data_IF_863053011343
#
_entry.id   IF_863053011343
#
_cell.length_a   1.000
_cell.length_b   1.000
_cell.length_c   1.000
_cell.angle_alpha   90.00
_cell.angle_beta   90.00
_cell.angle_gamma   90.00
#
_symmetry.space_group_name_H-M   'P 1'
#
loop_
_entity.id
_entity.type
_entity.pdbx_description
1 polymer ?
#
# COMPACT_ATOMS: atom_id res chain seq x y z
N UNK A 1 54.20 39.96 -32.43
CA UNK A 1 54.11 40.76 -31.05
C UNK A 1 53.37 40.30 -29.97
N UNK A 2 53.72 39.52 -28.81
CA UNK A 2 54.09 40.09 -27.59
C UNK A 2 52.54 39.17 -27.05
N UNK A 3 52.82 38.00 -26.69
CA UNK A 3 52.97 37.73 -25.31
C UNK A 3 51.97 38.02 -24.28
N UNK A 4 51.93 36.53 -23.41
CA UNK A 4 52.34 35.74 -22.64
C UNK A 4 50.98 35.96 -21.41
N UNK A 5 50.44 35.26 -20.11
CA UNK A 5 50.91 33.53 -19.54
C UNK A 5 49.98 33.40 -19.07
N UNK A 6 49.61 32.47 -18.77
CA UNK A 6 49.51 31.41 -17.86
C UNK A 6 49.16 31.90 -16.44
N UNK A 7 48.53 30.98 -15.78
CA UNK A 7 48.86 30.08 -14.85
C UNK A 7 47.69 29.06 -14.43
N UNK A 8 46.92 28.06 -14.65
CA UNK A 8 46.83 26.76 -13.45
C UNK A 8 46.22 27.01 -12.23
N UNK A 9 45.32 26.53 -11.99
CA UNK A 9 45.40 25.49 -10.74
C UNK A 9 44.07 25.07 -10.86
N UNK A 10 44.15 23.15 -10.66
CA UNK A 10 43.20 22.12 -10.35
C UNK A 10 42.99 22.31 -8.90
N UNK A 11 41.45 22.21 -8.67
CA UNK A 11 40.72 20.99 -7.68
C UNK A 11 39.72 20.63 -7.66
N UNK A 12 40.09 19.18 -8.06
CA UNK A 12 38.85 18.12 -8.17
C UNK A 12 38.01 18.53 -6.92
N UNK A 13 36.42 18.50 -7.23
CA UNK A 13 35.86 17.94 -5.94
C UNK A 13 34.60 17.41 -6.26
N UNK A 14 34.56 16.07 -5.25
CA UNK A 14 33.95 14.89 -5.62
C UNK A 14 32.32 15.03 -5.16
N UNK A 15 31.22 14.82 -5.48
CA UNK A 15 30.00 15.39 -5.38
C UNK A 15 29.44 13.43 -4.83
N UNK A 16 29.75 13.33 -3.57
CA UNK A 16 29.00 12.50 -3.36
C UNK A 16 27.30 12.77 -3.13
N UNK A 17 26.52 11.87 -4.16
CA UNK A 17 25.00 12.30 -3.95
C UNK A 17 24.14 10.89 -3.21
N UNK A 18 23.70 11.51 -1.87
CA UNK A 18 23.33 10.20 -0.66
C UNK A 18 21.82 10.87 -0.86
N UNK A 19 21.11 10.03 -1.62
CA UNK A 19 19.53 9.66 -1.56
C UNK A 19 19.47 9.07 -0.56
N UNK A 20 18.78 10.06 0.56
CA UNK A 20 17.91 9.13 1.33
C UNK A 20 16.17 9.67 1.65
N UNK A 21 15.82 9.37 0.80
CA UNK A 21 14.08 9.30 0.90
C UNK A 21 13.62 8.79 1.66
N UNK A 22 13.07 9.55 3.25
CA UNK A 22 12.38 8.58 4.34
C UNK A 22 11.19 9.57 3.91
N UNK A 23 10.15 8.55 3.73
CA UNK A 23 8.52 8.85 4.44
C UNK A 23 7.98 9.64 5.01
N UNK A 24 7.57 10.36 5.29
CA UNK A 24 7.10 11.13 6.72
C UNK A 24 6.44 12.41 5.82
N UNK A 25 5.06 11.99 6.03
CA UNK A 25 4.42 13.09 5.59
C UNK A 25 2.93 12.78 6.89
N UNK A 26 2.66 13.38 8.01
CA UNK A 26 1.81 14.01 8.37
C UNK A 26 1.96 14.29 9.47
N UNK A 27 0.67 15.63 9.41
CA UNK A 27 0.78 17.00 9.97
C UNK A 27 0.95 17.52 10.55
N UNK A 28 1.01 18.72 9.60
CA UNK A 28 1.30 20.23 10.87
C UNK A 28 0.14 20.92 11.10
N UNK A 29 0.02 21.21 12.37
CA UNK A 29 -0.08 22.07 13.07
C UNK A 29 0.15 22.82 14.52
N UNK A 30 0.74 24.22 13.81
CA UNK A 30 1.71 24.75 14.70
C UNK A 30 0.88 25.06 16.15
N UNK A 31 1.40 25.23 17.33
CA UNK A 31 1.29 25.60 18.12
C UNK A 31 2.24 25.58 19.47
N UNK A 32 3.10 26.43 19.81
CA UNK A 32 4.32 26.01 20.65
C UNK A 32 3.97 26.11 21.70
N UNK A 33 3.99 24.85 22.56
CA UNK A 33 4.44 24.75 24.03
C UNK A 33 5.40 24.00 24.54
N UNK A 34 6.33 24.04 25.33
CA UNK A 34 7.31 23.73 25.86
C UNK A 34 7.10 22.66 26.94
N UNK A 35 6.93 21.64 26.41
CA UNK A 35 7.44 20.27 27.41
C UNK A 35 7.84 19.06 26.66
N UNK A 36 9.08 18.90 27.82
CA UNK A 36 9.76 17.57 28.21
C UNK A 36 9.43 16.54 26.95
N UNK A 37 10.43 16.39 26.30
CA UNK A 37 11.23 15.09 25.81
C UNK A 37 10.93 13.72 26.17
N UNK A 38 9.50 13.15 25.82
CA UNK A 38 9.36 11.65 26.40
C UNK A 38 9.70 10.84 25.13
N UNK A 39 10.68 9.75 25.52
CA UNK A 39 11.35 9.37 24.09
C UNK A 39 10.24 8.49 23.76
N UNK A 40 9.89 8.65 22.41
CA UNK A 40 9.25 7.69 21.58
C UNK A 40 9.71 6.49 21.01
N UNK A 41 10.72 6.12 21.50
CA UNK A 41 11.29 4.65 21.79
C UNK A 41 10.41 3.54 22.20
N UNK A 42 9.27 3.50 23.07
CA UNK A 42 8.90 2.49 23.65
C UNK A 42 7.77 1.67 22.70
N UNK A 43 7.24 1.96 21.86
CA UNK A 43 5.76 1.60 21.22
C UNK A 43 5.90 0.39 20.25
N UNK A 44 7.76 -0.04 19.87
CA UNK A 44 8.03 -0.64 18.64
C UNK A 44 7.43 -2.49 19.43
N UNK A 45 6.04 -2.64 18.27
CA UNK A 45 6.03 -4.23 18.76
C UNK A 45 6.57 -5.51 18.04
N UNK A 46 7.74 -6.00 18.68
CA UNK A 46 8.26 -7.13 18.38
C UNK A 46 7.79 -8.56 18.54
N UNK A 47 7.26 -9.25 17.54
CA UNK A 47 6.39 -10.55 17.58
C UNK A 47 7.14 -11.57 16.99
N UNK A 48 8.47 -11.11 16.67
CA UNK A 48 9.55 -12.77 16.49
C UNK A 48 9.48 -13.88 17.56
N UNK A 49 9.08 -14.76 16.60
CA UNK A 49 8.86 -15.74 17.46
C UNK A 49 7.71 -15.92 18.63
N UNK A 50 6.47 -14.95 19.05
CA UNK A 50 5.59 -15.01 19.38
C UNK A 50 4.67 -15.69 18.64
N UNK A 51 3.58 -16.29 19.75
CA UNK A 51 2.21 -17.29 18.93
C UNK A 51 0.92 -16.79 19.63
N UNK A 52 0.60 -15.81 18.74
CA UNK A 52 -0.81 -14.95 18.85
C UNK A 52 -2.02 -15.83 18.51
N UNK A 53 -2.99 -16.19 19.63
CA UNK A 53 -3.86 -17.43 19.15
C UNK A 53 -3.39 -18.63 18.53
N UNK A 54 -3.51 -19.27 17.19
CA UNK A 54 -3.20 -20.31 16.47
C UNK A 54 -2.08 -20.17 15.62
N UNK A 55 -1.46 -18.58 15.44
CA UNK A 55 -0.60 -18.10 14.48
C UNK A 55 0.82 -18.37 15.42
N UNK A 56 1.77 -18.92 15.14
CA UNK A 56 3.20 -19.00 14.87
C UNK A 56 3.78 -17.18 14.12
N UNK A 57 4.55 -16.21 14.67
CA UNK A 57 5.05 -15.13 13.82
C UNK A 57 5.99 -15.36 13.72
N UNK A 58 6.56 -15.47 12.28
CA UNK A 58 7.75 -15.95 11.78
C UNK A 58 8.77 -14.29 11.69
N UNK A 59 8.45 -13.86 11.15
CA UNK A 59 9.41 -12.63 10.97
C UNK A 59 8.45 -10.84 9.84
N UNK A 60 8.66 -10.43 10.25
CA UNK A 60 7.80 -8.97 9.73
C UNK A 60 8.35 -8.49 7.85
N UNK A 61 6.69 -8.81 7.76
CA UNK A 61 6.86 -8.58 6.01
C UNK A 61 6.31 -7.14 5.19
N UNK A 62 5.83 -6.64 6.31
CA UNK A 62 5.38 -5.35 5.83
C UNK A 62 5.09 -4.25 7.00
N UNK A 63 5.60 -2.89 7.10
CA UNK A 63 5.24 -2.18 7.77
C UNK A 63 4.49 -0.48 7.34
N UNK A 64 3.46 -0.31 7.66
CA UNK A 64 3.08 0.94 7.06
C UNK A 64 2.30 1.58 8.16
N UNK A 65 2.05 3.08 8.31
CA UNK A 65 1.71 4.03 8.89
C UNK A 65 0.43 3.40 10.50
N UNK A 66 0.14 2.74 10.18
CA UNK A 66 -1.24 2.53 10.79
C UNK A 66 -1.30 0.60 10.80
N UNK A 67 -0.35 -0.01 10.45
CA UNK A 67 -0.32 -1.63 11.20
C UNK A 67 1.06 -2.08 10.64
N UNK A 68 1.30 -3.29 11.05
CA UNK A 68 2.62 -4.02 10.81
C UNK A 68 1.95 -5.04 10.73
N UNK A 69 2.89 -6.25 9.26
CA UNK A 69 2.64 -7.37 8.55
C UNK A 69 3.65 -8.14 8.53
N UNK A 70 3.11 -9.76 9.36
CA UNK A 70 3.83 -10.70 9.85
C UNK A 70 3.90 -12.04 8.84
N UNK A 71 4.69 -12.49 8.49
CA UNK A 71 4.23 -13.47 8.11
C UNK A 71 3.78 -14.85 9.34
N UNK A 72 3.48 -15.08 9.04
CA UNK A 72 2.21 -16.38 10.30
C UNK A 72 2.31 -17.81 9.33
N UNK A 73 2.56 -18.90 10.22
CA UNK A 73 2.32 -20.14 10.18
C UNK A 73 0.93 -20.53 11.42
N UNK A 74 0.08 -21.15 10.34
CA UNK A 74 -1.64 -21.50 11.22
C UNK A 74 -0.75 -22.89 11.52
N UNK A 75 -1.10 -23.22 13.23
CA UNK A 75 -0.56 -24.81 13.74
C UNK A 75 -1.93 -25.63 13.19
N UNK A 76 -3.29 -24.88 13.38
CA UNK A 76 -4.44 -25.99 13.17
C UNK A 76 -4.52 -26.84 11.51
N UNK A 77 -4.14 -25.72 10.38
CA UNK A 77 -4.29 -26.03 9.42
C UNK A 77 -2.89 -25.96 8.63
N UNK A 78 -1.85 -26.20 9.14
CA UNK A 78 -0.18 -26.00 8.65
C UNK A 78 -0.22 -25.00 7.25
N UNK A 79 -0.63 -24.40 7.53
CA UNK A 79 -0.63 -22.99 6.50
C UNK A 79 0.25 -22.01 6.55
N UNK A 80 0.43 -21.13 5.79
CA UNK A 80 0.94 -19.59 5.86
C UNK A 80 0.17 -18.61 5.70
N UNK A 81 -0.18 -17.36 6.29
CA UNK A 81 -0.42 -16.56 6.04
C UNK A 81 -0.07 -14.97 6.11
N UNK A 82 -0.53 -14.02 5.76
CA UNK A 82 -0.32 -12.81 6.17
C UNK A 82 -1.24 -12.34 7.69
N UNK A 83 -0.17 -11.81 8.85
CA UNK A 83 -1.19 -11.70 9.91
C UNK A 83 -0.91 -10.03 9.84
N UNK A 84 -1.91 -8.82 9.74
CA UNK A 84 -1.80 -7.95 9.86
C UNK A 84 -2.07 -7.53 10.89
N UNK A 85 -1.08 -6.71 11.90
CA UNK A 85 -1.30 -6.07 13.44
C UNK A 85 -2.17 -4.94 13.38
N UNK A 86 -2.89 -4.25 13.46
CA UNK A 86 -3.70 -2.65 13.05
C UNK A 86 -3.06 -1.90 14.63
N UNK A 87 -2.73 -0.92 14.14
CA UNK A 87 -2.35 0.17 15.59
C UNK A 87 -3.64 0.01 16.42
N UNK A 88 -3.27 0.27 17.65
CA UNK A 88 -4.78 0.67 18.49
C UNK A 88 -5.54 1.42 18.46
N UNK A 89 -4.43 2.80 18.34
CA UNK A 89 -4.79 4.33 17.92
C UNK A 89 -6.10 4.46 17.04
N UNK A 90 -5.74 3.56 15.82
CA UNK A 90 -6.57 3.48 14.63
C UNK A 90 -7.79 2.31 14.88
N UNK A 91 -7.99 1.91 16.05
CA UNK A 91 -8.83 0.86 16.38
C UNK A 91 -10.23 1.08 16.00
N UNK A 92 -11.45 2.30 15.72
CA UNK A 92 -12.57 2.21 15.22
C UNK A 92 -12.44 1.97 13.54
N UNK A 93 -11.91 2.72 13.05
CA UNK A 93 -11.54 2.87 11.70
C UNK A 93 -10.65 1.10 11.00
N UNK A 94 -9.81 0.57 11.63
CA UNK A 94 -9.58 -0.95 11.80
C UNK A 94 -10.33 -1.71 11.53
N UNK A 95 -11.53 -1.96 12.92
CA UNK A 95 -12.56 -2.60 12.76
C UNK A 95 -13.87 -2.98 11.40
N UNK A 96 -13.26 -1.08 10.78
CA UNK A 96 -14.93 -1.06 10.17
C UNK A 96 -14.12 -1.56 8.75
N UNK A 97 -12.73 -1.37 8.41
CA UNK A 97 -12.32 -1.95 7.80
C UNK A 97 -12.14 -3.55 7.21
N UNK A 98 -11.82 -4.13 8.30
CA UNK A 98 -12.39 -5.26 8.79
C UNK A 98 -13.37 -6.08 8.56
N UNK A 99 -14.72 -5.47 9.24
CA UNK A 99 -15.79 -5.58 8.82
C UNK A 99 -16.34 -5.98 7.53
N UNK A 100 -16.70 -4.68 6.61
CA UNK A 100 -16.52 -4.53 5.47
C UNK A 100 -15.75 -5.47 4.32
N UNK A 101 -14.43 -5.35 4.65
CA UNK A 101 -13.58 -6.50 3.68
C UNK A 101 -14.35 -8.19 4.17
N UNK A 102 -14.95 -7.88 4.93
CA UNK A 102 -15.34 -9.76 5.18
C UNK A 102 -17.10 -9.73 4.79
N UNK A 103 -17.12 -8.71 3.76
CA UNK A 103 -18.83 -8.35 3.31
C UNK A 103 -18.30 -9.07 1.83
N UNK A 104 -17.40 -8.64 1.45
CA UNK A 104 -16.91 -8.75 -0.22
C UNK A 104 -17.07 -9.97 -0.26
N UNK A 105 -16.79 -10.44 -2.12
CA UNK A 105 -17.60 -11.95 -2.49
C UNK A 105 -16.19 -12.08 -2.80
N UNK A 106 -16.05 -13.43 -2.79
CA UNK A 106 -15.29 -14.27 -2.84
C UNK A 106 -14.51 -14.88 -4.16
N UNK A 107 -15.90 -14.64 -5.23
CA UNK A 107 -15.85 -15.05 -6.52
C UNK A 107 -16.74 -13.99 -7.41
N UNK A 108 -16.30 -13.01 -8.15
CA UNK A 108 -14.88 -13.30 -8.83
C UNK A 108 -13.33 -12.94 -7.96
N UNK A 109 -12.85 -13.51 -8.01
CA UNK A 109 -11.24 -13.80 -7.11
C UNK A 109 -10.48 -12.14 -7.08
N UNK A 110 -11.43 -11.08 -6.71
CA UNK A 110 -10.73 -9.96 -7.52
C UNK A 110 -10.03 -8.96 -6.48
N UNK A 111 -10.79 -9.39 -4.93
CA UNK A 111 -10.30 -8.41 -3.91
C UNK A 111 -9.20 -9.68 -2.64
N UNK A 112 -8.92 -8.74 -2.31
CA UNK A 112 -7.66 -9.15 -1.18
C UNK A 112 -8.44 -9.28 0.36
N UNK A 113 -8.77 -10.64 0.41
CA UNK A 113 -10.34 -11.46 1.27
C UNK A 113 -9.42 -11.58 2.48
N UNK A 114 -10.28 -11.14 3.62
CA UNK A 114 -9.73 -11.63 5.15
C UNK A 114 -10.23 -13.29 5.25
N UNK A 115 -9.35 -13.93 5.31
CA UNK A 115 -9.53 -15.13 5.95
C UNK A 115 -10.16 -15.16 7.27
N UNK A 116 -9.68 -14.44 8.01
CA UNK A 116 -10.07 -14.61 9.71
C UNK A 116 -9.81 -13.08 10.57
N UNK A 117 -10.17 -12.44 11.40
CA UNK A 117 -9.63 -11.69 11.97
C UNK A 117 -9.95 -11.77 13.14
N UNK A 118 -9.48 -11.24 14.37
CA UNK A 118 -9.79 -11.60 16.13
C UNK A 118 -9.52 -10.05 16.80
N UNK A 119 -9.26 -10.03 18.28
CA UNK A 119 -8.81 -9.01 18.76
C UNK A 119 -8.16 -9.46 20.14
N UNK A 120 -6.80 -8.95 19.92
CA UNK A 120 -5.59 -9.96 20.87
C UNK A 120 -5.18 -8.32 21.67
N UNK A 121 -5.41 -8.69 23.24
CA UNK A 121 -4.69 -7.94 24.39
C UNK A 121 -3.11 -8.51 24.02
N UNK A 122 -2.45 -7.38 23.76
CA UNK A 122 -0.89 -7.45 24.05
C UNK A 122 -0.07 -6.31 24.73
N UNK A 123 0.24 -6.35 25.58
CA UNK A 123 1.21 -5.01 26.79
C UNK A 123 0.01 -4.06 26.95
N UNK A 124 -1.09 -4.60 27.22
CA UNK A 124 -2.55 -4.01 27.85
C UNK A 124 -2.90 -3.22 27.01
N UNK A 125 -2.89 -3.39 25.54
CA UNK A 125 -3.73 -2.40 24.48
C UNK A 125 -3.93 -3.76 23.72
N UNK A 126 -5.44 -3.22 23.39
CA UNK A 126 -6.24 -4.27 22.46
C UNK A 126 -5.92 -3.91 21.46
N UNK A 127 -5.49 -5.17 20.36
CA UNK A 127 -5.00 -5.19 18.92
C UNK A 127 -6.11 -5.37 18.01
N UNK A 128 -6.03 -5.00 16.85
CA UNK A 128 -7.35 -5.77 15.84
C UNK A 128 -6.33 -6.34 15.15
N UNK A 129 -6.24 -8.23 15.25
CA UNK A 129 -5.27 -8.52 13.83
C UNK A 129 -6.00 -9.37 12.97
N UNK A 130 -5.98 -8.97 11.57
CA UNK A 130 -6.83 -9.81 10.29
C UNK A 130 -5.71 -10.66 10.07
N UNK A 131 -5.97 -11.64 9.35
CA UNK A 131 -5.46 -12.61 8.49
C UNK A 131 -5.74 -12.41 7.21
N UNK A 132 -4.76 -12.80 5.95
CA UNK A 132 -4.67 -12.45 5.08
C UNK A 132 -4.27 -13.47 3.67
N UNK A 133 -4.22 -14.15 2.89
CA UNK A 133 -3.43 -14.70 2.01
C UNK A 133 -2.32 -13.71 1.96
N UNK A 134 -1.11 -14.49 1.46
CA UNK A 134 0.08 -14.24 1.05
C UNK A 134 -0.05 -13.67 0.08
N UNK A 135 0.86 -12.42 -0.72
CA UNK A 135 1.01 -11.99 -1.97
C UNK A 135 2.60 -12.04 -2.51
N UNK A 136 2.45 -12.07 -3.38
CA UNK A 136 3.78 -11.93 -4.45
C UNK A 136 4.27 -10.70 -4.18
N UNK A 137 3.43 -9.51 -4.17
CA UNK A 137 4.45 -7.88 -3.95
C UNK A 137 2.90 -7.45 -3.95
N UNK A 138 3.00 -5.62 -3.93
CA UNK A 138 2.12 -5.17 -4.71
C UNK A 138 2.79 -4.64 -5.96
N UNK A 139 1.75 -3.43 -6.67
CA UNK A 139 2.68 -3.39 -8.57
C UNK A 139 3.54 -1.90 -7.84
N UNK A 140 3.38 -1.44 -6.74
CA UNK A 140 4.56 -0.50 -6.23
C UNK A 140 5.74 -1.04 -6.54
N UNK A 141 5.73 -2.22 -5.84
CA UNK A 141 7.49 -2.63 -5.63
C UNK A 141 7.78 -3.61 -6.74
N UNK A 142 6.62 -3.56 -7.07
CA UNK A 142 7.74 -4.08 -8.92
C UNK A 142 7.70 -3.20 -9.84
N UNK A 143 6.82 -2.04 -9.53
CA UNK A 143 7.80 -0.90 -10.50
C UNK A 143 8.84 -0.43 -10.19
N UNK A 144 8.72 -0.23 -8.24
CA UNK A 144 10.18 0.49 -7.99
C UNK A 144 11.33 -0.19 -7.56
N UNK A 145 11.60 -1.33 -7.80
CA UNK A 145 12.15 -2.66 -6.95
C UNK A 145 12.38 -3.53 -8.21
N UNK A 146 11.46 -3.69 -9.06
CA UNK A 146 11.52 -4.76 -10.05
C UNK A 146 12.26 -4.48 -11.18
N UNK A 147 12.76 -5.71 -12.45
CA UNK A 147 12.82 -4.50 -14.12
C UNK A 147 11.81 -3.90 -14.83
N UNK A 148 11.03 -2.86 -13.96
CA UNK A 148 9.81 -2.42 -14.37
C UNK A 148 9.93 -0.95 -14.15
N UNK A 149 10.86 -0.54 -13.56
CA UNK A 149 11.08 0.73 -13.39
C UNK A 149 10.69 1.99 -14.87
N UNK A 150 10.70 1.33 -15.52
CA UNK A 150 10.41 1.95 -17.45
C UNK A 150 8.78 1.61 -17.50
N UNK A 151 7.73 0.82 -16.69
CA UNK A 151 6.72 0.30 -16.84
C UNK A 151 6.19 -1.20 -16.96
N UNK A 152 5.35 -1.67 -16.76
CA UNK A 152 4.90 -3.16 -17.63
C UNK A 152 4.47 -3.07 -18.59
N UNK A 153 4.84 -4.27 -19.35
CA UNK A 153 4.18 -4.73 -20.66
C UNK A 153 3.05 -4.25 -21.23
N UNK A 154 2.03 -3.80 -21.96
CA UNK A 154 0.90 -3.24 -22.27
C UNK A 154 -0.26 -4.28 -22.00
N UNK A 155 0.08 -5.64 -22.32
CA UNK A 155 -0.63 -6.79 -22.59
C UNK A 155 -0.98 -7.22 -20.76
N UNK A 156 -0.07 -6.66 -20.09
CA UNK A 156 0.06 -6.92 -18.60
C UNK A 156 -0.69 -6.07 -18.10
N UNK A 157 -0.36 -4.49 -18.06
CA UNK A 157 -1.39 -3.60 -17.89
C UNK A 157 -3.04 -3.83 -18.69
N UNK A 158 -3.46 -3.97 -19.51
CA UNK A 158 -4.53 -4.37 -19.94
C UNK A 158 -5.21 -5.75 -19.21
N UNK A 159 -4.57 -6.80 -19.07
CA UNK A 159 -5.11 -7.78 -18.09
C UNK A 159 -5.35 -6.86 -16.15
N UNK A 160 -4.47 -6.16 -15.76
CA UNK A 160 -4.66 -5.43 -14.64
C UNK A 160 -5.84 -5.11 -14.62
N UNK A 161 -6.40 -3.85 -15.84
CA UNK A 161 -6.85 -3.07 -15.87
C UNK A 161 -8.44 -3.62 -16.10
N UNK A 162 -8.43 -4.55 -16.89
CA UNK A 162 -10.07 -5.73 -17.01
C UNK A 162 -10.62 -5.93 -15.66
N UNK A 163 -9.37 -6.79 -14.19
CA UNK A 163 -9.40 -7.17 -13.50
C UNK A 163 -10.15 -5.95 -12.24
N UNK A 164 -9.54 -4.97 -12.15
CA UNK A 164 -9.99 -3.57 -11.25
C UNK A 164 -10.81 -2.95 -11.73
N UNK A 165 -11.44 -3.23 -13.19
CA UNK A 165 -12.46 -2.46 -13.65
C UNK A 165 -13.83 -3.47 -12.98
N UNK A 166 -13.69 -4.72 -12.81
CA UNK A 166 -14.68 -5.92 -12.52
C UNK A 166 -14.44 -5.50 -10.80
N UNK A 167 -13.39 -4.84 -10.45
CA UNK A 167 -13.69 -5.26 -8.75
C UNK A 167 -14.26 -3.44 -8.47
N UNK A 168 -13.68 -2.81 -9.21
CA UNK A 168 -14.73 -0.98 -9.05
C UNK A 168 -16.26 -1.22 -9.25
N UNK A 169 -16.33 -2.00 -10.47
CA UNK A 169 -18.06 -1.84 -10.95
C UNK A 169 -18.48 -2.89 -9.59
N UNK A 170 -18.15 -4.08 -8.92
CA UNK A 170 -19.01 -4.58 -7.73
C UNK A 170 -18.93 -3.80 -7.06
N UNK A 171 -17.83 -2.74 -6.30
CA UNK A 171 -18.05 -1.78 -5.31
C UNK A 171 -18.96 -0.50 -5.59
N UNK A 172 -18.82 -0.47 -6.67
CA UNK A 172 -19.44 1.43 -7.14
C UNK A 172 -21.37 0.49 -7.46
N UNK A 173 -21.40 -0.72 -7.90
CA UNK A 173 -22.51 -0.79 -8.42
C UNK A 173 -23.68 -1.77 -7.41
N UNK A 174 -22.44 -2.87 -6.63
CA UNK A 174 -23.54 -3.51 -5.56
C UNK A 174 -23.34 -3.22 -4.41
N UNK A 175 -22.14 -3.01 -4.08
CA UNK A 175 -21.66 -2.60 -2.40
C UNK A 175 -22.06 -0.99 -2.39
N UNK A 176 -22.27 -0.44 -3.33
CA UNK A 176 -22.60 1.42 -3.39
C UNK A 176 -21.80 1.72 -2.24
N UNK A 177 -19.84 1.53 -2.76
CA UNK A 177 -18.83 2.39 -2.15
C UNK A 177 -18.66 2.53 -3.02
N UNK A 178 -17.10 3.20 -2.60
CA UNK A 178 -15.92 4.40 -3.04
C UNK A 178 -14.65 3.30 -2.63
N UNK A 179 -13.80 3.08 -3.27
CA UNK A 179 -12.60 2.92 -2.19
C UNK A 179 -11.50 3.60 -1.56
N UNK A 180 -11.70 4.81 -2.55
CA UNK A 180 -10.72 6.15 -2.24
C UNK A 180 -9.40 6.01 -2.08
N UNK A 181 -8.34 5.11 -2.53
CA UNK A 181 -7.14 5.42 -2.60
C UNK A 181 -6.65 4.34 -3.47
N UNK A 182 -7.19 4.30 -4.67
CA UNK A 182 -6.98 3.85 -5.81
C UNK A 182 -5.04 3.97 -6.43
N UNK A 183 -4.37 2.98 -6.20
CA UNK A 183 -2.93 3.21 -6.05
C UNK A 183 -2.08 1.86 -6.89
N UNK A 184 -0.94 2.14 -7.47
CA UNK A 184 0.00 0.54 -7.43
C UNK A 184 -0.13 -0.15 -6.27
N UNK A 185 0.18 0.45 -5.04
CA UNK A 185 0.34 -0.20 -3.12
C UNK A 185 -0.48 -0.49 -3.15
N UNK A 186 -1.65 -0.29 -3.28
CA UNK A 186 -2.74 -1.28 -2.64
C UNK A 186 -3.53 -2.05 -3.76
N UNK A 187 -2.55 -2.72 -5.21
CA UNK A 187 -3.00 -3.59 -6.13
C UNK A 187 -2.15 -4.41 -5.81
N UNK A 188 -2.42 -5.99 -5.11
CA UNK A 188 -1.58 -7.63 -4.53
C UNK A 188 -1.33 -7.97 -6.14
N UNK A 189 -0.34 -8.38 -6.27
CA UNK A 189 -0.30 -10.14 -7.17
C UNK A 189 -0.22 -10.95 -6.39
N UNK A 190 -1.18 -11.69 -6.74
CA UNK A 190 -1.43 -13.26 -6.01
C UNK A 190 -0.12 -14.05 -6.37
N UNK A 191 0.13 -14.66 -5.10
CA UNK A 191 1.03 -15.82 -5.00
C UNK A 191 1.81 -15.30 -3.68
N UNK A 192 3.02 -15.79 -3.88
CA UNK A 192 4.35 -15.72 -2.65
C UNK A 192 5.94 -15.34 -3.41
N UNK A 193 5.72 -14.63 -2.75
CA UNK A 193 7.53 -14.22 -3.31
C UNK A 193 8.62 -15.21 -2.97
N UNK A 194 9.63 -14.69 -3.46
CA UNK A 194 11.13 -15.98 -3.49
C UNK A 194 11.28 -16.03 -2.18
N UNK A 195 12.00 -15.00 -1.23
CA UNK A 195 12.00 -14.71 -0.03
C UNK A 195 11.22 -15.31 1.44
N UNK A 196 9.46 -15.01 0.96
CA UNK A 196 8.66 -15.82 2.01
C UNK A 196 8.50 -17.36 1.51
N UNK A 197 8.54 -17.52 0.45
CA UNK A 197 8.73 -18.83 -0.17
C UNK A 197 10.40 -19.93 0.51
N UNK A 198 11.18 -19.05 0.73
CA UNK A 198 12.50 -19.33 1.27
C UNK A 198 12.12 -19.94 2.21
N UNK A 199 11.95 -18.91 3.70
CA UNK A 199 11.31 -19.04 4.43
C UNK A 199 10.34 -19.96 4.96
N UNK A 200 9.35 -20.37 4.26
CA UNK A 200 8.44 -21.17 4.30
C UNK A 200 8.88 -22.58 3.97
N UNK A 201 9.83 -23.09 3.08
CA UNK A 201 10.51 -24.06 2.76
C UNK A 201 11.71 -24.28 4.04
N UNK A 202 12.10 -23.76 4.06
CA UNK A 202 13.18 -23.60 5.68
C UNK A 202 12.43 -24.18 6.71
N UNK A 203 11.31 -23.36 7.30
CA UNK A 203 10.43 -23.92 8.29
C UNK A 203 9.48 -24.97 8.36
N UNK A 204 9.27 -25.25 6.99
CA UNK A 204 9.16 -26.68 6.80
C UNK A 204 10.41 -27.79 6.74
N UNK A 205 11.25 -27.98 6.68
CA UNK A 205 12.55 -28.63 6.69
C UNK A 205 12.88 -28.93 8.22
N UNK A 206 12.74 -27.69 9.04
CA UNK A 206 12.61 -27.87 10.57
C UNK A 206 11.37 -28.74 11.34
N UNK A 207 10.52 -28.97 10.45
CA UNK A 207 9.69 -30.00 11.19
C UNK A 207 8.35 -29.61 12.37
N UNK A 208 8.30 -28.15 12.04
CA UNK A 208 8.01 -27.80 14.02
C UNK A 208 6.76 -28.75 14.22
N UNK A 209 6.20 -29.16 13.68
CA UNK A 209 4.47 -30.08 14.21
C UNK A 209 5.29 -31.87 15.20
N UNK A 210 6.43 -32.03 14.21
CA UNK A 210 6.95 -33.30 15.16
C UNK A 210 7.99 -33.29 16.05
N UNK A 211 8.86 -31.75 15.85
CA UNK A 211 9.60 -31.49 17.50
C UNK A 211 8.62 -30.73 18.30
N UNK A 212 6.96 -30.24 18.11
CA UNK A 212 6.44 -29.64 19.13
C UNK A 212 5.87 -31.63 19.88
N UNK A 213 5.16 -32.42 19.05
CA UNK A 213 4.83 -33.54 19.33
C UNK A 213 6.01 -34.74 20.10
N UNK A 214 7.21 -34.21 19.87
CA UNK A 214 8.15 -35.13 20.58
C UNK A 214 8.33 -34.30 21.97
N UNK A 215 8.18 -33.24 22.15
CA UNK A 215 8.56 -32.39 23.08
C UNK A 215 7.84 -31.94 24.08
N UNK A 216 6.20 -32.68 23.91
CA UNK A 216 5.07 -32.59 24.37
C UNK A 216 5.18 -33.92 25.08
N UNK A 217 5.50 -35.03 24.38
CA UNK A 217 5.95 -36.57 24.75
C UNK A 217 6.80 -36.34 26.38
N UNK A 218 8.12 -35.54 25.64
CA UNK A 218 8.86 -35.90 26.67
C UNK A 218 8.93 -35.13 27.85
N UNK A 219 8.53 -34.24 27.90
CA UNK A 219 7.81 -33.37 29.09
C UNK A 219 6.62 -33.95 29.78
N UNK A 220 5.75 -34.87 29.23
CA UNK A 220 4.77 -35.60 29.89
C UNK A 220 5.40 -36.72 30.59
N UNK A 221 6.26 -37.09 29.80
CA UNK A 221 7.10 -38.49 31.03
C UNK A 221 7.85 -37.89 31.72
N UNK A 222 8.74 -36.84 31.61
CA UNK A 222 9.59 -36.11 32.50
C UNK A 222 8.49 -35.60 33.70
N UNK A 223 6.95 -35.77 33.85
CA UNK A 223 6.23 -35.37 34.76
C UNK A 223 5.83 -36.92 35.93
N UNK A 224 6.14 -37.89 35.21
CA UNK A 224 5.96 -39.44 35.50
C UNK A 224 4.57 -39.71 35.28
N UNK A 225 3.85 -39.10 33.89
CA UNK A 225 2.49 -39.27 33.50
C UNK A 225 2.50 -40.56 32.53
N UNK A 226 1.47 -41.32 32.76
CA UNK A 226 1.05 -42.09 31.71
C UNK A 226 0.97 -41.60 30.40
N UNK A 227 1.46 -42.07 29.37
CA UNK A 227 1.56 -41.44 27.91
C UNK A 227 0.14 -41.25 27.38
N UNK A 228 -0.57 -42.05 27.77
CA UNK A 228 -2.27 -42.70 27.23
C UNK A 228 -2.94 -41.59 27.58
N UNK A 229 -2.64 -40.75 28.82
CA UNK A 229 -3.75 -39.83 29.35
C UNK A 229 -2.73 -37.99 28.62
N UNK A 230 -2.22 -38.38 27.74
CA UNK A 230 -1.15 -36.95 27.05
C UNK A 230 -2.03 -36.32 26.64
N UNK A 231 -3.47 -36.12 26.47
CA UNK A 231 -4.61 -35.51 25.65
C UNK A 231 -4.57 -34.38 26.95
N UNK A 232 -4.60 -34.88 28.57
CA UNK A 232 -5.18 -34.43 29.35
C UNK A 232 -4.13 -33.46 29.95
N UNK A 233 -2.95 -33.08 29.15
CA UNK A 233 -2.20 -32.14 29.59
C UNK A 233 -2.61 -30.81 29.56
N UNK A 234 -2.12 -30.24 30.45
CA UNK A 234 -2.72 -28.51 30.60
C UNK A 234 -2.35 -27.48 29.70
N UNK A 235 -3.46 -26.81 29.07
CA UNK A 235 -3.00 -25.42 28.19
C UNK A 235 -2.31 -24.89 27.99
N UNK A 236 -1.76 -24.08 29.20
CA UNK A 236 -0.59 -23.56 29.96
C UNK A 236 0.75 -24.87 29.28
N UNK A 237 0.98 -25.72 29.73
CA UNK A 237 2.11 -26.38 29.67
C UNK A 237 2.11 -26.75 27.84
N UNK A 238 1.33 -26.82 27.71
CA UNK A 238 1.35 -27.08 26.05
C UNK A 238 1.40 -25.87 25.29
N UNK A 239 0.60 -24.62 25.52
CA UNK A 239 1.29 -23.44 25.05
C UNK A 239 2.75 -23.09 25.29
N UNK A 240 3.45 -23.36 26.25
CA UNK A 240 5.03 -23.34 26.77
C UNK A 240 5.57 -23.96 26.15
N UNK A 241 5.21 -24.96 25.94
CA UNK A 241 5.78 -25.84 25.23
C UNK A 241 6.06 -25.32 23.75
N UNK A 242 5.11 -25.13 22.94
CA UNK A 242 4.60 -24.86 21.60
C UNK A 242 5.74 -23.51 21.36
N UNK A 243 5.46 -22.17 22.38
CA UNK A 243 6.27 -21.32 22.05
C UNK A 243 7.85 -21.35 22.21
N UNK A 244 8.13 -22.21 23.36
CA UNK A 244 10.28 -22.71 23.00
C UNK A 244 10.16 -22.94 21.98
N UNK A 245 9.94 -24.34 21.14
CA UNK A 245 10.10 -24.93 20.04
C UNK A 245 9.97 -23.97 19.02
N UNK A 246 8.70 -23.02 18.70
CA UNK A 246 8.69 -22.34 17.86
C UNK A 246 10.11 -20.91 17.40
N UNK A 247 9.99 -20.07 18.85
CA UNK A 247 10.91 -19.49 19.39
C UNK A 247 12.59 -19.83 18.69
N UNK A 248 12.75 -20.85 18.93
CA UNK A 248 13.83 -21.51 18.40
C UNK A 248 13.93 -21.89 17.12
N UNK A 249 13.32 -22.29 16.43
CA UNK A 249 12.95 -22.84 14.77
C UNK A 249 13.14 -21.21 14.66
N UNK A 250 12.47 -20.11 14.75
CA UNK A 250 12.36 -18.60 14.26
C UNK A 250 14.19 -18.17 14.29
N UNK A 251 14.90 -18.17 15.32
CA UNK A 251 15.86 -17.80 15.79
C UNK A 251 16.90 -18.41 14.66
N UNK A 252 16.81 -19.79 14.29
CA UNK A 252 17.35 -20.83 13.63
C UNK A 252 17.32 -20.46 11.93
N UNK A 253 16.40 -19.83 11.86
CA UNK A 253 15.76 -19.23 10.70
C UNK A 253 16.29 -17.75 10.25
N UNK A 254 16.22 -16.64 11.12
CA UNK A 254 16.66 -15.11 11.18
C UNK A 254 18.07 -15.37 11.34
N UNK A 255 18.74 -16.26 11.81
CA UNK A 255 20.45 -16.51 11.72
C UNK A 255 21.29 -17.32 10.53
N UNK A 256 20.39 -17.83 9.81
CA UNK A 256 20.54 -18.48 9.12
C UNK A 256 21.15 -17.31 7.33
N UNK A 257 22.52 -17.43 6.71
CA UNK A 257 23.41 -16.90 6.53
C UNK A 257 22.48 -16.45 5.16
N UNK A 258 21.94 -17.86 4.37
CA UNK A 258 21.48 -17.62 3.03
C UNK A 258 20.01 -16.80 3.25
N UNK A 259 19.36 -16.16 4.46
CA UNK A 259 17.93 -15.30 4.14
C UNK A 259 19.17 -14.12 4.01
N UNK A 260 20.50 -13.57 4.58
CA UNK A 260 20.77 -12.37 4.32
C UNK A 260 21.51 -12.13 3.43
N UNK A 261 21.82 -13.45 2.30
CA UNK A 261 22.27 -13.57 0.99
C UNK A 261 21.10 -13.23 -0.01
N UNK A 262 19.60 -13.60 0.68
CA UNK A 262 18.55 -13.28 -0.40
C UNK A 262 18.76 -11.92 -1.41
N UNK A 263 18.90 -11.68 -2.20
CA UNK A 263 18.17 -10.13 -2.73
C UNK A 263 17.06 -10.19 -3.35
N UNK A 264 16.05 -9.35 -2.24
CA UNK A 264 14.59 -9.10 -2.26
C UNK A 264 14.36 -7.88 -3.77
N UNK A 265 15.15 -8.07 -4.59
CA UNK A 265 15.17 -7.01 -5.83
C UNK A 265 14.69 -8.14 -6.88
N UNK A 266 15.06 -9.58 -6.41
CA UNK A 266 14.61 -10.60 -7.74
C UNK A 266 13.33 -11.10 -7.42
N UNK A 267 12.36 -10.08 -7.48
CA UNK A 267 10.83 -10.60 -7.95
C UNK A 267 10.97 -10.97 -9.45
N UNK A 268 11.49 -12.45 -9.50
CA UNK A 268 11.10 -12.19 -11.40
C UNK A 268 9.64 -12.62 -11.11
N UNK A 269 8.92 -11.84 -11.63
CA UNK A 269 7.70 -12.02 -12.47
C UNK A 269 7.64 -12.71 -13.24
N UNK A 270 7.34 -14.00 -12.79
CA UNK A 270 6.53 -14.82 -14.13
C UNK A 270 5.34 -14.15 -14.65
N UNK A 271 5.32 -13.24 -15.17
CA UNK A 271 4.23 -11.91 -15.67
C UNK A 271 2.99 -13.18 -16.60
N UNK A 272 3.17 -13.81 -16.92
CA UNK A 272 2.26 -15.21 -17.55
C UNK A 272 0.81 -14.95 -17.26
N UNK A 273 0.47 -14.58 -16.53
CA UNK A 273 -0.66 -14.56 -15.71
C UNK A 273 -0.79 -14.01 -13.92
N UNK A 274 -0.89 -12.56 -14.62
CA UNK A 274 -1.06 -11.58 -13.33
C UNK A 274 -2.53 -11.45 -12.85
N UNK A 275 -2.37 -12.18 -11.59
CA UNK A 275 -3.77 -12.18 -11.17
C UNK A 275 -3.64 -11.33 -9.56
N UNK A 276 -4.62 -10.36 -9.87
CA UNK A 276 -4.41 -9.17 -8.96
C UNK A 276 -5.59 -9.46 -7.80
N UNK A 277 -5.02 -8.85 -6.81
CA UNK A 277 -6.44 -8.58 -5.96
C UNK A 277 -6.45 -7.01 -5.37
N UNK A 278 -7.29 -6.15 -5.32
CA UNK A 278 -7.64 -4.87 -4.50
C UNK A 278 -7.49 -5.09 -3.17
N UNK A 279 -6.59 -4.40 -2.22
CA UNK A 279 -6.98 -4.80 -1.03
C UNK A 279 -6.51 -2.87 -0.06
N UNK A 280 -6.91 -2.97 0.90
CA UNK A 280 -6.89 -1.48 1.24
C UNK A 280 -8.24 -1.16 1.60
N UNK A 281 -8.52 -1.44 2.50
CA UNK A 281 -9.83 -0.61 2.25
C UNK A 281 -9.89 0.63 3.21
N UNK A 282 -8.72 0.73 4.36
CA UNK A 282 -9.13 2.00 4.74
C UNK A 282 -9.84 3.10 4.80
N UNK A 283 -9.66 3.77 3.46
CA UNK A 283 -10.54 4.98 3.11
C UNK A 283 -11.65 4.69 2.32
N UNK A 284 -12.33 3.69 2.38
CA UNK A 284 -13.66 3.44 1.49
C UNK A 284 -14.70 3.81 2.42
N UNK A 285 -15.78 4.50 1.42
CA UNK A 285 -16.69 5.37 1.45
C UNK A 285 -18.04 4.66 0.56
N UNK A 286 -19.63 5.31 1.75
CA UNK A 286 -20.63 5.42 0.92
C UNK A 286 -20.62 6.75 -0.19
N UNK A 287 -21.73 6.64 -0.77
CA UNK A 287 -21.57 7.63 -1.20
C UNK A 287 -22.42 9.25 -0.97
N UNK A 288 -22.89 8.93 0.27
CA UNK A 288 -23.73 9.50 0.50
C UNK A 288 -22.81 10.33 2.27
N UNK A 289 -21.44 9.58 2.46
CA UNK A 289 -20.52 10.06 3.29
C UNK A 289 -20.18 11.38 2.42
N UNK A 290 -19.62 12.44 3.35
CA UNK A 290 -18.68 13.48 2.76
C UNK A 290 -16.92 13.20 4.00
N UNK A 291 -16.00 13.42 3.28
CA UNK A 291 -15.30 13.92 4.16
C UNK A 291 -14.98 15.02 4.40
N UNK A 292 -14.76 15.59 5.14
CA UNK A 292 -14.58 17.44 5.80
C UNK A 292 -12.93 17.23 5.41
N UNK A 293 -12.32 16.55 5.71
CA UNK A 293 -10.79 16.49 5.32
C UNK A 293 -9.95 15.61 3.83
N UNK A 294 -9.38 15.97 3.21
CA UNK A 294 -8.48 15.62 2.27
C UNK A 294 -8.27 14.10 2.46
N UNK A 295 -8.18 13.25 1.64
CA UNK A 295 -8.25 11.67 1.89
C UNK A 295 -7.39 11.27 0.55
N UNK A 296 -6.76 9.81 0.76
CA UNK A 296 -6.17 9.06 -0.45
C UNK A 296 -4.99 9.39 -0.37
N UNK A 297 -3.96 8.96 -1.34
CA UNK A 297 -2.84 9.31 -1.51
C UNK A 297 -2.67 10.30 -2.77
N UNK A 298 -2.12 11.82 -2.40
CA UNK A 298 -1.95 13.09 -3.11
C UNK A 298 -1.88 12.61 -4.81
N UNK A 299 -1.01 12.23 -4.98
CA UNK A 299 -0.46 11.63 -6.22
C UNK A 299 -1.64 11.24 -7.51
N UNK A 300 -2.56 10.73 -6.71
CA UNK A 300 -3.73 9.77 -7.49
C UNK A 300 -5.25 10.61 -7.29
N UNK A 301 -5.05 12.06 -6.13
CA UNK A 301 -5.97 12.88 -5.56
C UNK A 301 -7.17 13.20 -7.33
N UNK A 302 -8.17 13.37 -7.00
CA UNK A 302 -8.86 13.90 -7.97
C UNK A 302 -9.07 15.68 -7.65
N UNK A 303 -9.38 16.58 -8.19
CA UNK A 303 -9.61 17.70 -8.39
C UNK A 303 -10.56 18.20 -7.03
N UNK A 304 -11.71 17.52 -6.95
CA UNK A 304 -12.60 17.77 -5.91
C UNK A 304 -12.28 17.41 -4.74
N UNK A 305 -11.35 16.27 -4.28
CA UNK A 305 -10.49 15.87 -3.24
C UNK A 305 -9.78 17.27 -2.84
N UNK A 306 -8.86 17.57 -4.14
CA UNK A 306 -8.12 18.90 -3.24
C UNK A 306 -8.52 20.05 -2.84
N UNK A 307 -9.74 20.23 -3.88
CA UNK A 307 -11.09 21.53 -3.51
C UNK A 307 -12.03 21.41 -2.42
N UNK A 308 -12.31 20.19 -1.54
CA UNK A 308 -13.05 19.84 -1.06
C UNK A 308 -14.32 20.07 -1.29
N UNK A 309 -14.62 18.78 -2.34
CA UNK A 309 -16.09 18.87 -2.95
C UNK A 309 -16.64 17.68 -2.59
N UNK A 310 -17.87 17.88 -2.93
CA UNK A 310 -18.77 16.41 -2.58
C UNK A 310 -18.34 15.15 -3.48
N UNK A 311 -17.23 14.41 -2.74
CA UNK A 311 -17.19 12.60 -3.69
C UNK A 311 -17.57 11.81 -3.38
N UNK A 312 -17.40 11.08 -4.59
CA UNK A 312 -18.23 9.80 -4.79
C UNK A 312 -17.28 9.01 -6.18
N UNK A 313 -18.21 8.05 -6.33
CA UNK A 313 -17.48 7.03 -7.22
C UNK A 313 -16.58 7.40 -8.84
N UNK A 314 -16.88 8.57 -9.29
CA UNK A 314 -15.77 9.10 -9.54
C UNK A 314 -14.01 9.61 -9.32
N UNK A 315 -14.14 9.69 -8.51
CA UNK A 315 -12.88 9.59 -7.39
C UNK A 315 -11.64 8.31 -7.65
N UNK A 316 -12.64 7.30 -7.80
CA UNK A 316 -12.01 6.14 -8.27
C UNK A 316 -11.40 5.81 -9.71
N UNK A 317 -12.61 6.36 -10.21
CA UNK A 317 -12.01 6.33 -11.66
C UNK A 317 -10.51 6.86 -12.34
N UNK A 318 -10.82 8.44 -11.68
CA UNK A 318 -9.78 9.02 -11.87
C UNK A 318 -8.62 8.50 -10.85
N UNK A 319 -7.92 8.42 -10.26
CA UNK A 319 -7.10 7.28 -9.69
C UNK A 319 -6.48 6.04 -10.04
N UNK A 320 -7.90 5.63 -10.95
CA UNK A 320 -7.45 4.26 -11.86
C UNK A 320 -6.80 4.73 -13.47
N UNK A 321 -7.02 6.24 -13.73
CA UNK A 321 -6.85 6.88 -14.67
C UNK A 321 -5.02 6.92 -14.43
N UNK A 322 -4.50 7.25 -13.48
CA UNK A 322 -3.43 8.03 -12.59
C UNK A 322 -2.69 6.67 -12.95
N UNK A 323 -3.34 5.72 -12.17
CA UNK A 323 -2.26 4.28 -11.98
C UNK A 323 -2.09 3.87 -13.15
N UNK A 324 -3.04 3.37 -14.17
CA UNK A 324 -3.11 3.05 -15.06
C UNK A 324 -1.73 3.67 -16.27
N UNK A 325 -1.76 5.09 -16.38
CA UNK A 325 -0.47 5.85 -16.67
C UNK A 325 0.85 5.01 -16.60
N UNK A 326 0.94 5.19 -14.67
CA UNK A 326 1.77 4.64 -14.04
C UNK A 326 2.19 3.18 -14.43
N UNK A 327 1.52 2.55 -14.07
CA UNK A 327 1.91 1.34 -14.61
C UNK A 327 2.27 0.90 -16.12
N UNK A 328 2.22 2.03 -16.93
CA UNK A 328 2.57 1.64 -18.29
C UNK A 328 3.92 2.38 -18.53
N UNK A 329 3.99 3.92 -17.93
CA UNK A 329 5.68 4.41 -18.13
C UNK A 329 6.62 4.55 -16.96
N UNK A 330 6.18 3.74 -16.08
CA UNK A 330 6.73 3.81 -14.67
C UNK A 330 7.09 5.22 -14.15
N UNK A 331 6.19 5.84 -13.98
CA UNK A 331 6.08 7.42 -13.70
C UNK A 331 4.98 8.02 -12.94
N UNK A 332 5.02 8.47 -12.02
CA UNK A 332 3.82 9.04 -11.24
C UNK A 332 3.45 10.36 -12.40
N UNK A 333 2.00 10.10 -12.65
CA UNK A 333 1.31 11.40 -13.78
C UNK A 333 1.43 12.71 -12.90
N UNK A 334 1.25 12.84 -11.86
CA UNK A 334 0.85 14.28 -10.95
C UNK A 334 1.72 14.18 -9.77
N UNK A 335 2.83 14.68 -9.47
CA UNK A 335 3.79 14.83 -8.72
C UNK A 335 4.12 16.43 -8.39
N UNK A 336 2.98 16.50 -7.35
CA UNK A 336 3.01 18.34 -7.07
C UNK A 336 4.21 18.59 -5.82
N UNK A 337 4.92 19.43 -5.90
CA UNK A 337 6.24 19.67 -5.08
C UNK A 337 5.66 20.65 -4.29
N UNK A 338 6.65 20.90 -2.92
CA UNK A 338 5.81 21.73 -2.34
C UNK A 338 7.16 22.94 -1.88
N UNK A 339 6.91 24.35 -1.84
CA UNK A 339 7.83 25.00 -1.81
C UNK A 339 7.22 26.26 -0.60
N UNK A 340 8.49 27.20 -0.19
CA UNK A 340 8.27 28.22 0.94
C UNK A 340 6.98 28.76 0.41
N UNK A 341 6.43 29.07 -0.58
CA UNK A 341 5.83 30.37 -0.76
C UNK A 341 4.09 29.39 -1.13
N UNK A 342 3.97 28.04 -1.67
CA UNK A 342 3.04 27.15 -2.11
C UNK A 342 2.36 26.51 -1.25
N UNK A 343 1.57 25.53 -1.33
CA UNK A 343 1.39 24.25 -0.63
C UNK A 343 1.03 23.12 -1.81
N UNK A 344 1.68 22.07 -1.45
CA UNK A 344 1.09 21.14 -2.01
C UNK A 344 0.08 20.87 -3.33
N UNK A 345 -0.90 21.12 -2.49
CA UNK A 345 -2.40 21.26 -3.15
C UNK A 345 -2.31 22.61 -4.34
N UNK A 346 -1.78 23.55 -3.89
CA UNK A 346 -1.73 24.39 -5.25
C UNK A 346 -0.84 24.04 -6.29
N UNK A 347 -0.09 23.57 -6.23
CA UNK A 347 1.27 22.96 -7.57
C UNK A 347 0.28 21.26 -7.73
N UNK A 348 -0.51 20.96 -6.94
CA UNK A 348 -1.33 19.89 -7.72
C UNK A 348 -2.31 20.62 -8.86
N UNK A 349 -3.33 21.40 -8.67
CA UNK A 349 -3.90 22.15 -9.14
C UNK A 349 -3.18 23.08 -10.24
N UNK A 350 -1.91 23.59 -10.22
CA UNK A 350 -1.48 23.60 -11.62
C UNK A 350 -0.87 22.72 -12.30
N UNK A 351 -0.64 21.75 -11.84
CA UNK A 351 -0.02 20.45 -12.51
C UNK A 351 -1.43 20.01 -13.64
N UNK A 352 -2.66 20.47 -12.52
CA UNK A 352 -4.06 19.81 -13.30
C UNK A 352 -4.51 20.92 -14.53
N UNK A 353 -4.27 22.46 -14.38
CA UNK A 353 -4.24 22.49 -15.25
C UNK A 353 -3.43 23.69 -16.23
N UNK A 354 -2.13 22.58 -16.21
CA UNK A 354 -1.27 22.86 -17.62
C UNK A 354 -1.45 21.45 -18.22
N UNK A 355 -2.60 20.36 -17.73
CA UNK A 355 -2.52 19.37 -18.24
C UNK A 355 -4.02 19.02 -18.79
N UNK A 356 -5.24 19.80 -18.29
CA UNK A 356 -6.45 20.32 -18.89
C UNK A 356 -6.96 21.32 -19.24
N UNK A 357 -5.99 22.42 -19.23
CA UNK A 357 -6.75 23.61 -19.10
C UNK A 357 -7.66 24.53 -17.96
N UNK A 358 -8.00 25.71 -18.06
CA UNK A 358 -8.90 26.02 -16.89
C UNK A 358 -10.03 25.17 -16.76
N UNK A 359 -10.05 25.69 -15.39
CA UNK A 359 -11.05 24.92 -13.88
C UNK A 359 -12.41 25.41 -14.66
N UNK A 360 -13.65 24.39 -15.10
CA UNK A 360 -14.98 25.32 -15.11
C UNK A 360 -15.23 26.26 -14.02
N UNK A 361 -15.81 27.80 -14.28
CA UNK A 361 -16.38 28.26 -13.35
C UNK A 361 -17.96 27.71 -12.27
N UNK A 362 -18.68 26.93 -12.92
CA UNK A 362 -19.57 26.40 -12.44
C UNK A 362 -19.23 25.21 -11.21
N UNK A 363 -18.23 24.62 -11.82
CA UNK A 363 -17.87 23.25 -11.05
C UNK A 363 -16.74 23.90 -9.73
N UNK A 364 -15.81 25.10 -10.19
CA UNK A 364 -15.43 25.39 -8.59
C UNK A 364 -16.52 26.02 -7.71
N UNK A 365 -17.25 27.03 -8.01
CA UNK A 365 -18.28 27.43 -7.17
C UNK A 365 -19.19 26.24 -6.17
N UNK A 366 -18.92 24.75 -6.91
CA UNK A 366 -18.84 24.12 -6.08
C UNK A 366 -18.36 23.16 -5.37
N UNK A 367 -17.15 23.63 -5.04
CA UNK A 367 -16.03 23.68 -4.19
C UNK A 367 -16.16 24.33 -3.14
N UNK A 368 -15.73 23.95 -1.38
CA UNK A 368 -15.06 24.84 -0.60
C UNK A 368 -14.62 25.30 -0.74
N UNK A 369 -12.68 25.06 -1.09
CA UNK A 369 -11.51 25.61 -1.34
C UNK A 369 -11.07 26.27 -2.50
N UNK A 370 -12.36 26.31 -3.05
CA UNK A 370 -11.51 27.43 -4.83
C UNK A 370 -11.34 28.60 -4.55
N UNK A 371 -11.59 29.50 -3.33
CA UNK A 371 -11.28 30.70 -2.99
C UNK A 371 -10.31 30.92 -2.80
N UNK A 372 -9.28 29.90 -2.49
CA UNK A 372 -8.29 29.62 -1.01
C UNK A 372 -7.20 29.79 -2.45
N UNK A 373 -7.11 28.64 -3.66
CA UNK A 373 -6.46 29.01 -5.14
C UNK A 373 -6.83 29.72 -5.86
N UNK A 374 -7.81 30.25 -6.52
CA UNK A 374 -8.81 30.75 -7.88
C UNK A 374 -9.13 32.49 -7.25
N UNK A 375 -8.63 33.52 -8.08
CA UNK A 375 -9.12 34.30 -8.17
C UNK A 375 -10.84 34.89 -8.60
N UNK A 376 -11.01 36.16 -8.57
CA UNK A 376 -12.60 36.32 -8.73
C UNK A 376 -13.22 35.86 -10.48
N UNK A 377 -11.57 35.82 -11.66
CA UNK A 377 -12.00 35.24 -12.78
C UNK A 377 -11.70 33.72 -12.63
N UNK A 378 -11.91 33.25 -12.09
CA UNK A 378 -11.81 31.35 -11.63
C UNK A 378 -9.94 31.41 -12.18
N UNK A 379 -9.25 31.70 -12.28
CA UNK A 379 -8.17 31.42 -12.69
C UNK A 379 -7.23 31.52 -11.31
N UNK A 380 -6.33 30.22 -11.59
CA UNK A 380 -5.52 30.41 -10.00
C UNK A 380 -4.65 31.84 -10.24
N UNK A 381 -4.42 31.82 -8.62
CA UNK A 381 -3.77 32.54 -8.16
C UNK A 381 -1.99 32.45 -8.59
N UNK A 382 -1.48 33.86 -9.18
CA UNK A 382 0.02 33.65 -9.38
C UNK A 382 0.40 32.90 -10.23
N UNK A 383 -0.24 32.27 -10.87
CA UNK A 383 -0.21 31.32 -11.97
C UNK A 383 0.49 31.90 -13.94
N UNK A 384 1.19 32.41 -13.31
CA UNK A 384 1.89 32.98 -14.32
C UNK A 384 2.39 32.54 -16.39
N UNK A 385 2.17 30.97 -15.94
CA UNK A 385 2.84 30.48 -17.48
C UNK A 385 2.10 29.47 -17.19
N UNK A 386 1.29 28.67 -17.50
CA UNK A 386 0.81 27.22 -18.44
C UNK A 386 1.77 26.60 -19.05
N UNK A 387 2.17 25.03 -18.67
CA UNK A 387 2.73 24.46 -19.60
C UNK A 387 1.68 23.28 -20.27
N UNK A 388 1.35 24.03 -21.16
CA UNK A 388 0.65 23.57 -22.67
C UNK A 388 1.04 22.92 -22.96
N UNK A 389 -0.03 21.21 -23.29
CA UNK A 389 0.55 20.11 -23.90
C UNK A 389 1.07 19.27 -22.86
N UNK A 390 0.76 19.08 -21.52
CA UNK A 390 2.46 18.35 -19.96
C UNK A 390 1.85 16.89 -20.61
N UNK A 391 0.38 16.54 -20.83
CA UNK A 391 -0.38 15.66 -20.89
C UNK A 391 0.81 14.60 -22.16
N UNK A 392 0.72 15.40 -23.52
CA UNK A 392 1.34 15.00 -24.64
C UNK A 392 2.54 15.10 -24.76
N UNK A 393 3.33 15.99 -23.89
CA UNK A 393 4.78 15.62 -23.71
C UNK A 393 4.48 14.63 -23.02
N UNK A 394 4.28 14.07 -22.13
CA UNK A 394 4.77 12.52 -20.96
C UNK A 394 4.50 11.62 -21.55
N UNK A 395 3.52 11.71 -22.58
CA UNK A 395 2.84 10.31 -23.29
C UNK A 395 3.63 10.04 -24.35
N UNK A 396 4.03 11.49 -24.85
CA UNK A 396 5.31 11.39 -26.06
C UNK A 396 6.87 10.77 -25.38
N UNK A 397 7.19 11.41 -24.49
CA UNK A 397 8.37 10.67 -23.84
C UNK A 397 8.51 9.36 -22.98
N UNK A 398 7.19 8.76 -23.16
CA UNK A 398 6.61 7.56 -22.62
C UNK A 398 6.73 6.38 -23.55
N UNK A 399 6.43 7.03 -25.22
CA UNK A 399 5.76 6.05 -25.77
C UNK A 399 4.22 5.86 -26.05
N UNK A 400 3.79 6.70 -25.40
CA UNK A 400 1.98 6.16 -24.85
C UNK A 400 1.25 6.92 -25.70
N UNK A 401 1.26 7.55 -26.59
CA UNK A 401 0.42 8.80 -27.27
C UNK A 401 -0.84 7.85 -27.63
N UNK A 402 -1.13 6.44 -28.29
CA UNK A 402 -1.51 5.22 -28.24
C UNK A 402 -3.05 5.63 -27.16
N UNK A 403 -2.68 5.67 -25.92
CA UNK A 403 -3.88 5.54 -24.62
C UNK A 403 -4.61 7.10 -24.34
N UNK A 404 -3.59 8.04 -25.06
CA UNK A 404 -4.41 9.48 -25.06
C UNK A 404 -5.96 9.73 -24.75
N UNK A 405 -6.77 9.06 -25.58
CA UNK A 405 -8.16 9.44 -25.99
C UNK A 405 -8.84 8.21 -24.93
N UNK A 406 -8.17 6.94 -24.25
CA UNK A 406 -8.77 5.99 -23.15
C UNK A 406 -8.44 6.74 -21.73
N UNK A 407 -7.45 7.31 -22.12
CA UNK A 407 -7.23 7.78 -20.30
C UNK A 407 -7.38 9.12 -20.28
N UNK A 408 -7.86 10.12 -21.28
CA UNK A 408 -8.61 11.21 -21.04
C UNK A 408 -10.02 11.18 -20.88
N UNK A 409 -10.80 10.19 -20.84
CA UNK A 409 -12.10 9.52 -20.10
C UNK A 409 -12.30 9.16 -19.26
N UNK A 410 -11.38 8.97 -18.57
CA UNK A 410 -10.86 9.02 -16.79
C UNK A 410 -10.67 10.00 -16.15
N UNK A 411 -9.31 10.85 -16.60
CA UNK A 411 -9.36 11.99 -16.28
C UNK A 411 -9.92 13.32 -16.71
N UNK A 412 -11.09 13.70 -16.42
CA UNK A 412 -11.56 14.33 -16.74
C UNK A 412 -11.54 15.49 -15.38
N UNK A 413 -11.78 16.86 -15.71
CA UNK A 413 -11.45 17.98 -14.29
C UNK A 413 -12.93 17.35 -13.65
N UNK A 414 -13.71 17.82 -14.30
CA UNK A 414 -15.60 17.58 -13.51
C UNK A 414 -15.82 16.25 -13.46
N UNK A 415 -16.23 15.56 -12.04
CA UNK A 415 -16.51 14.59 -12.18
C UNK A 415 -17.68 14.04 -12.76
N UNK A 416 -18.70 15.01 -12.90
CA UNK A 416 -19.61 14.46 -14.01
C UNK A 416 -19.36 13.89 -15.12
N UNK A 417 -18.13 14.41 -15.70
CA UNK A 417 -17.69 14.33 -17.28
C UNK A 417 -16.78 13.09 -17.20
N UNK A 418 -16.55 12.49 -16.47
CA UNK A 418 -15.67 11.08 -16.46
C UNK A 418 -16.60 10.17 -16.90
N UNK A 419 -15.89 9.11 -17.32
CA UNK A 419 -16.79 7.84 -17.93
C UNK A 419 -16.78 6.83 -16.31
N UNK A 420 -18.00 6.70 -16.48
CA UNK A 420 -18.32 5.23 -15.21
C UNK A 420 -17.72 4.30 -15.83
N UNK A 421 -17.51 3.81 -14.15
CA UNK A 421 -17.42 1.95 -13.78
C UNK A 421 -17.99 1.24 -15.61
N UNK A 422 -19.85 1.12 -15.62
CA UNK A 422 -20.09 0.48 -16.59
C UNK A 422 -20.11 0.66 -18.07
N UNK A 423 -19.34 2.15 -18.24
CA UNK A 423 -18.91 2.15 -19.71
C UNK A 423 -17.80 1.76 -19.55
N UNK A 424 -16.78 1.68 -18.90
CA UNK A 424 -15.65 1.72 -18.76
C UNK A 424 -15.21 -0.22 -18.94
N UNK A 425 -16.15 -0.89 -18.45
CA UNK A 425 -16.33 -2.25 -18.43
C UNK A 425 -17.19 -2.56 -19.96
N UNK A 426 -17.20 -1.95 -20.94
CA UNK A 426 -17.69 -2.09 -22.42
C UNK A 426 -16.34 -1.92 -22.91
N UNK A 427 -15.48 -1.05 -22.76
CA UNK A 427 -14.53 -1.55 -23.60
C UNK A 427 -13.63 -2.59 -23.49
N UNK A 428 -13.55 -3.61 -24.25
CA UNK A 428 -13.20 -4.49 -24.14
C UNK A 428 -11.64 -4.59 -25.17
#
# INVERSE_FOLDING_TARGET
MSNKKQDTDSTEDSTEDSTEDSTEDSTDNSETSNSSESTEEDDKLYLEGDIINHYNIIYQIGKGGYSTVWLAYNINNSKFYALKVHDPNDYDDSIDEVKFVKTLPTEPNCFNNIVEYFIKKINNKKYICSVWNLHAANLDSILRKGNYNNGLPQDIVNNIMKQMIKALDILHNKYKVFHGDIKPDNIFLKGINCKDQFIINKYNKLNFFEQYVNAKRDFWIGCNKNIKNIDKMKTEDKLNIRKKIHSNIVRTLLECEDLKNLNPNNITLTVDKSNISLGDFGTFCTKDNYYEDSFGTRYYQAPEIILNSKTSYPVDIWALGCTYYELLSGKILFDPNKDKHYSRDYYHLCLLSDTFGQFNPTFLKQTNRYKEFFNKKFVLKDYNKPEICRLDRKLNESNLMHIKDFLLKMLQLEPQQRITIKELASFN
#
